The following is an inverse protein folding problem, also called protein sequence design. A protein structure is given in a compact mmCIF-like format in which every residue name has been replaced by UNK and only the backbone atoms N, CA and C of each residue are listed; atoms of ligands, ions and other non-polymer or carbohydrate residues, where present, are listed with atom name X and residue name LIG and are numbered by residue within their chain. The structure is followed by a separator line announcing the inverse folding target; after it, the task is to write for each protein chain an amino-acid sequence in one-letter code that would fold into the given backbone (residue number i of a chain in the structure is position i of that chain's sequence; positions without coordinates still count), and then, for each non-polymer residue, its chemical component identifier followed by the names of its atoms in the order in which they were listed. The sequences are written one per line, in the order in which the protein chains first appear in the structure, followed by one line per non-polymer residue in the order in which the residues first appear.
data_IF_304353203945
#
_entry.id   IF_304353203945
#
_cell.length_a   1.000
_cell.length_b   1.000
_cell.length_c   1.000
_cell.angle_alpha   90.00
_cell.angle_beta   90.00
_cell.angle_gamma   90.00
#
_symmetry.space_group_name_H-M   'P 1'
#
loop_
_entity.id
_entity.type
_entity.pdbx_description
1 polymer ?
#
# COMPACT_ATOMS: atom_id res chain seq x y z
N UNK A 1 -42.41 -15.15 38.07
CA UNK A 1 -41.99 -14.55 39.57
C UNK A 1 -40.48 -16.11 39.44
N UNK A 2 -39.23 -15.59 39.46
CA UNK A 2 -38.53 -14.82 39.75
C UNK A 2 -37.39 -15.54 40.45
N UNK A 3 -36.54 -16.13 39.86
CA UNK A 3 -35.04 -16.28 40.84
C UNK A 3 -34.37 -15.66 40.94
N UNK A 4 -34.26 -14.26 41.78
CA UNK A 4 -33.22 -13.64 41.56
C UNK A 4 -32.53 -14.37 42.83
N UNK A 5 -30.88 -13.91 41.96
CA UNK A 5 -29.40 -13.98 43.33
C UNK A 5 -29.06 -15.40 42.96
N UNK A 6 -27.73 -15.55 42.37
CA UNK A 6 -26.28 -15.67 42.67
C UNK A 6 -25.62 -15.27 41.46
N UNK A 7 -24.32 -14.38 41.98
CA UNK A 7 -23.20 -14.29 41.27
C UNK A 7 -22.90 -12.81 40.92
N UNK A 8 -22.10 -12.15 41.76
CA UNK A 8 -21.50 -10.99 41.62
C UNK A 8 -20.13 -11.39 40.84
N UNK A 9 -20.17 -10.39 39.76
CA UNK A 9 -19.01 -10.73 38.72
C UNK A 9 -17.40 -9.91 39.28
N UNK A 10 -17.58 -9.78 40.48
CA UNK A 10 -16.10 -8.57 41.13
C UNK A 10 -14.94 -9.50 41.71
N UNK A 11 -15.12 -10.89 42.14
CA UNK A 11 -14.51 -12.01 42.90
C UNK A 11 -13.81 -12.78 41.74
N UNK A 12 -14.10 -13.25 40.46
CA UNK A 12 -13.79 -14.23 39.75
C UNK A 12 -12.28 -13.65 39.01
N UNK A 13 -11.97 -12.48 39.26
CA UNK A 13 -11.23 -11.84 38.05
C UNK A 13 -9.98 -11.98 38.69
N UNK A 14 -9.73 -11.68 40.05
CA UNK A 14 -8.41 -11.75 41.22
C UNK A 14 -7.79 -13.04 41.47
N UNK A 15 -8.23 -14.33 41.43
CA UNK A 15 -7.75 -15.26 41.25
C UNK A 15 -7.26 -16.35 40.12
N UNK A 16 -6.63 -15.82 38.89
CA UNK A 16 -6.85 -16.29 38.25
C UNK A 16 -5.56 -15.82 36.79
N UNK A 17 -5.35 -14.37 37.45
CA UNK A 17 -4.40 -13.65 36.97
C UNK A 17 -2.56 -13.69 36.99
N UNK A 18 -2.40 -14.46 38.36
CA UNK A 18 -1.16 -14.61 39.08
C UNK A 18 -0.87 -15.81 38.27
N UNK A 19 -1.63 -17.00 38.11
CA UNK A 19 -1.26 -18.38 37.49
C UNK A 19 -0.84 -18.36 36.37
N UNK A 20 -1.92 -17.95 35.47
CA UNK A 20 -1.60 -17.54 34.21
C UNK A 20 -0.69 -17.28 33.34
N UNK A 21 0.00 -15.58 34.73
CA UNK A 21 1.22 -14.97 33.97
C UNK A 21 2.58 -15.99 34.01
N UNK A 22 2.85 -16.61 35.60
CA UNK A 22 3.89 -17.46 35.71
C UNK A 22 3.62 -18.46 34.86
N UNK A 23 2.59 -19.59 33.86
CA UNK A 23 2.50 -20.20 32.64
C UNK A 23 2.78 -19.58 31.88
N UNK A 24 2.53 -18.42 31.28
CA UNK A 24 2.93 -17.82 30.16
C UNK A 24 4.85 -17.13 30.01
N UNK A 25 5.31 -16.61 31.48
CA UNK A 25 6.55 -16.47 31.38
C UNK A 25 7.02 -18.06 31.65
N UNK A 26 7.28 -18.93 31.82
CA UNK A 26 7.74 -19.94 31.36
C UNK A 26 7.58 -20.44 30.12
N UNK A 27 6.35 -20.64 29.16
CA UNK A 27 6.35 -20.89 27.99
C UNK A 27 7.14 -19.57 27.15
N UNK A 28 7.00 -18.46 27.29
CA UNK A 28 7.93 -17.55 26.64
C UNK A 28 9.84 -17.79 26.69
N UNK A 29 10.25 -18.30 28.61
CA UNK A 29 11.18 -18.94 28.39
C UNK A 29 11.83 -19.76 27.85
N UNK A 30 11.06 -21.32 27.27
CA UNK A 30 11.47 -22.22 26.68
C UNK A 30 11.14 -22.17 24.96
N UNK A 31 10.09 -20.72 24.11
CA UNK A 31 10.49 -20.93 23.08
C UNK A 31 11.79 -20.31 23.04
N UNK A 32 12.20 -19.21 23.66
CA UNK A 32 13.72 -18.36 23.28
C UNK A 32 14.80 -19.38 23.12
N UNK A 33 14.53 -20.04 24.39
CA UNK A 33 15.92 -20.86 24.55
C UNK A 33 16.06 -22.23 23.39
N UNK A 34 14.70 -22.76 22.92
CA UNK A 34 14.54 -23.79 21.72
C UNK A 34 14.76 -22.77 20.00
N UNK A 35 14.31 -21.64 19.67
CA UNK A 35 14.92 -20.73 18.84
C UNK A 35 16.44 -20.27 19.05
N UNK A 36 17.16 -20.25 20.26
CA UNK A 36 18.53 -19.49 20.47
C UNK A 36 19.34 -21.28 19.73
N UNK A 37 19.08 -22.15 20.45
CA UNK A 37 19.48 -23.57 19.71
C UNK A 37 19.46 -23.79 18.46
N UNK A 38 18.25 -23.84 18.31
CA UNK A 38 17.90 -24.10 16.72
C UNK A 38 18.83 -22.65 15.24
N UNK A 39 19.00 -21.93 16.22
CA UNK A 39 19.79 -20.40 15.50
C UNK A 39 20.94 -21.03 15.57
N UNK A 40 21.56 -21.10 16.53
CA UNK A 40 23.02 -21.66 16.86
C UNK A 40 23.12 -23.05 15.90
N UNK A 41 22.52 -24.01 16.08
CA UNK A 41 22.41 -25.01 14.79
C UNK A 41 22.35 -24.70 13.72
N UNK A 42 21.09 -24.00 13.41
CA UNK A 42 21.38 -23.53 11.59
C UNK A 42 22.58 -22.46 11.48
N UNK A 43 23.05 -21.76 12.27
CA UNK A 43 24.35 -20.92 11.77
C UNK A 43 25.67 -21.75 11.98
N UNK A 44 26.06 -22.71 12.56
CA UNK A 44 26.92 -24.14 12.40
C UNK A 44 26.49 -24.54 11.09
N UNK A 45 25.32 -25.01 10.82
CA UNK A 45 25.64 -25.71 9.45
C UNK A 45 25.96 -25.13 7.96
N UNK A 46 25.49 -23.68 8.38
CA UNK A 46 25.47 -23.05 7.50
C UNK A 46 27.47 -22.52 6.81
N UNK A 47 28.49 -22.28 7.97
CA UNK A 47 29.46 -21.99 8.09
C UNK A 47 30.51 -22.69 8.08
N UNK A 48 30.02 -24.49 7.35
CA UNK A 48 31.25 -25.77 7.38
C UNK A 48 30.58 -25.91 5.67
N UNK A 49 30.28 -25.37 4.98
CA UNK A 49 29.64 -25.65 3.57
C UNK A 49 29.85 -24.78 2.70
N UNK A 50 29.95 -23.38 2.96
CA UNK A 50 30.35 -21.93 2.24
C UNK A 50 31.51 -22.15 1.06
N UNK A 51 32.56 -22.91 1.33
CA UNK A 51 33.91 -22.77 0.09
C UNK A 51 33.92 -23.17 -0.87
N UNK A 52 32.61 -23.88 -1.10
CA UNK A 52 32.49 -24.04 -2.70
C UNK A 52 31.24 -23.37 -3.57
N UNK A 53 30.11 -23.02 -3.02
CA UNK A 53 28.89 -22.77 -3.41
C UNK A 53 28.50 -21.58 -3.36
N UNK A 54 29.64 -20.32 -3.29
CA UNK A 54 29.37 -18.85 -3.28
C UNK A 54 29.01 -18.73 -4.67
N UNK A 55 29.77 -19.05 -5.95
CA UNK A 55 30.06 -18.53 -7.42
C UNK A 55 28.33 -19.18 -8.26
N UNK A 56 27.94 -19.95 -8.08
CA UNK A 56 26.60 -20.29 -8.62
C UNK A 56 25.28 -19.77 -7.92
N UNK A 57 25.55 -19.44 -6.44
CA UNK A 57 24.37 -18.96 -5.99
C UNK A 57 24.60 -17.48 -6.63
N UNK A 58 25.60 -16.25 -6.45
CA UNK A 58 25.34 -15.04 -6.69
C UNK A 58 25.22 -15.45 -8.64
N UNK A 59 25.43 -16.00 -9.70
CA UNK A 59 24.99 -16.38 -10.68
C UNK A 59 23.21 -16.34 -10.40
N UNK A 60 22.69 -17.13 -9.61
CA UNK A 60 21.28 -17.98 -9.60
C UNK A 60 20.96 -16.09 -9.42
N UNK A 61 21.37 -15.32 -8.65
CA UNK A 61 20.30 -14.49 -7.68
C UNK A 61 20.53 -12.99 -8.98
N UNK A 62 21.46 -13.13 -9.56
CA UNK A 62 21.73 -11.91 -10.93
C UNK A 62 20.85 -12.29 -12.11
N UNK A 63 20.63 -13.58 -12.34
CA UNK A 63 19.21 -14.03 -13.20
C UNK A 63 18.31 -13.89 -13.00
N UNK A 64 17.88 -14.10 -11.15
CA UNK A 64 16.65 -14.13 -10.93
C UNK A 64 16.49 -12.27 -11.14
N UNK A 65 17.17 -11.91 -10.32
CA UNK A 65 17.26 -10.02 -10.48
C UNK A 65 16.69 -9.94 -11.87
N UNK A 66 17.64 -10.40 -12.88
CA UNK A 66 17.64 -9.52 -14.44
C UNK A 66 16.00 -10.28 -14.71
N UNK A 67 15.81 -11.03 -14.35
CA UNK A 67 13.68 -11.59 -14.90
C UNK A 67 13.05 -10.72 -14.15
N UNK A 68 13.13 -10.51 -13.38
CA UNK A 68 12.29 -8.77 -12.47
C UNK A 68 12.00 -7.93 -12.52
N UNK A 69 13.72 -7.35 -12.93
CA UNK A 69 14.01 -6.22 -13.67
C UNK A 69 13.04 -5.73 -15.33
N UNK A 70 12.84 -7.19 -16.09
CA UNK A 70 12.35 -7.63 -17.44
C UNK A 70 11.19 -7.66 -17.08
N UNK A 71 10.27 -7.90 -16.43
CA UNK A 71 9.40 -8.05 -15.93
C UNK A 71 8.73 -6.49 -15.42
N UNK A 72 9.42 -5.99 -14.35
CA UNK A 72 8.50 -4.52 -14.06
C UNK A 72 8.80 -3.69 -15.15
N UNK A 73 9.64 -3.36 -16.66
CA UNK A 73 10.18 -3.06 -17.37
C UNK A 73 9.12 -3.47 -18.38
N UNK A 74 8.65 -4.51 -18.65
CA UNK A 74 7.69 -5.30 -19.79
C UNK A 74 6.45 -4.53 -19.39
N UNK A 75 5.97 -4.46 -18.21
CA UNK A 75 4.59 -4.12 -17.43
C UNK A 75 4.43 -2.98 -17.01
N UNK A 76 4.91 -2.11 -17.22
CA UNK A 76 4.74 -0.88 -16.29
C UNK A 76 4.85 -0.23 -14.67
N UNK A 77 5.72 -1.43 -14.36
CA UNK A 77 5.82 -0.94 -12.79
C UNK A 77 7.25 -0.13 -12.29
N UNK A 78 6.68 0.68 -11.73
CA UNK A 78 7.56 1.32 -10.50
C UNK A 78 7.83 1.12 -9.36
N UNK A 79 7.57 0.43 -9.01
CA UNK A 79 8.52 -0.13 -7.69
C UNK A 79 9.91 -0.88 -8.13
N UNK A 80 10.84 -0.77 -7.15
CA UNK A 80 11.89 -1.32 -7.82
C UNK A 80 12.06 -2.74 -7.52
N UNK A 81 13.12 -3.32 -8.57
CA UNK A 81 12.95 -4.68 -8.74
C UNK A 81 13.56 -5.50 -7.66
N UNK A 82 14.44 -4.67 -7.07
CA UNK A 82 14.87 -4.88 -5.21
C UNK A 82 13.94 -5.02 -4.78
N UNK A 83 13.50 -4.23 -4.32
CA UNK A 83 12.29 -3.91 -3.36
C UNK A 83 11.14 -5.19 -3.87
N UNK A 84 10.66 -5.50 -4.95
CA UNK A 84 10.07 -6.57 -5.01
C UNK A 84 10.57 -7.74 -4.45
N UNK A 85 12.06 -8.05 -4.82
CA UNK A 85 12.73 -9.41 -4.48
C UNK A 85 12.87 -9.24 -3.09
N UNK A 86 12.93 -8.55 -2.17
CA UNK A 86 13.08 -7.93 -0.74
C UNK A 86 11.70 -8.63 -0.06
N UNK A 87 10.42 -7.52 -0.87
CA UNK A 87 8.86 -7.87 -0.17
C UNK A 87 8.52 -8.87 -0.77
N UNK A 88 9.02 -10.05 -1.38
CA UNK A 88 8.83 -11.19 -1.75
C UNK A 88 9.60 -12.32 -0.56
N UNK A 89 10.41 -12.02 -0.02
CA UNK A 89 11.15 -12.60 0.92
C UNK A 89 10.42 -12.38 2.21
N UNK A 90 9.88 -11.09 2.55
CA UNK A 90 8.97 -10.90 3.22
C UNK A 90 7.54 -11.49 3.34
N UNK A 91 7.10 -11.34 2.59
CA UNK A 91 5.65 -12.64 1.90
C UNK A 91 5.96 -13.65 2.33
N UNK A 92 7.10 -14.48 1.86
CA UNK A 92 7.21 -15.67 2.58
C UNK A 92 7.56 -15.86 3.81
N UNK A 93 8.33 -15.02 4.61
CA UNK A 93 8.40 -15.31 6.24
C UNK A 93 6.94 -14.91 7.07
N UNK A 94 6.52 -14.02 6.51
CA UNK A 94 4.82 -13.87 7.09
C UNK A 94 3.59 -14.84 6.58
N UNK A 95 3.80 -15.61 5.62
CA UNK A 95 3.27 -16.34 5.03
C UNK A 95 1.60 -15.47 4.72
N UNK A 96 2.24 -14.43 3.69
CA UNK A 96 1.26 -13.51 3.03
C UNK A 96 0.98 -12.85 1.46
N UNK A 97 0.23 -12.95 1.37
CA UNK A 97 0.00 -12.33 0.07
C UNK A 97 0.16 -10.87 -0.13
N UNK A 98 1.24 -9.88 -0.40
CA UNK A 98 1.49 -8.43 -0.12
C UNK A 98 0.81 -7.85 -1.62
N UNK A 99 0.35 -7.22 -2.13
CA UNK A 99 -0.11 -6.12 -3.62
C UNK A 99 0.18 -4.36 -3.03
N UNK A 100 0.84 -4.36 -4.24
CA UNK A 100 1.72 -3.05 -4.48
C UNK A 100 0.44 -2.41 -5.62
N UNK A 101 -0.21 -1.10 -5.46
CA UNK A 101 -0.23 -0.63 -6.85
C UNK A 101 0.33 -0.09 -7.26
N UNK A 102 -0.04 0.90 -8.64
CA UNK A 102 0.92 1.28 -10.02
C UNK A 102 1.54 2.38 -9.22
N UNK A 103 2.70 2.27 -9.17
CA UNK A 103 3.73 3.13 -9.04
C UNK A 103 4.19 4.53 -10.13
N UNK A 104 4.58 5.40 -10.17
CA UNK A 104 4.49 6.72 -10.83
C UNK A 104 6.39 5.88 -11.83
N UNK A 105 6.25 5.92 -12.86
CA UNK A 105 7.86 5.25 -13.27
C UNK A 105 8.65 6.26 -12.99
N UNK A 106 7.84 7.80 -12.82
CA UNK A 106 9.19 8.80 -13.13
C UNK A 106 9.72 9.15 -11.75
N UNK A 107 8.85 8.43 -10.73
CA UNK A 107 9.36 8.40 -8.99
C UNK A 107 10.78 7.42 -9.02
N UNK A 108 10.59 6.00 -9.79
CA UNK A 108 11.18 5.19 -9.56
C UNK A 108 12.76 5.50 -9.13
N UNK A 109 13.08 6.40 -9.95
CA UNK A 109 15.12 6.75 -10.04
C UNK A 109 15.26 7.82 -8.29
N UNK A 110 13.84 8.72 -8.16
CA UNK A 110 14.16 9.38 -6.84
C UNK A 110 13.85 8.41 -5.76
N UNK A 111 12.99 7.23 -5.48
CA UNK A 111 12.92 6.22 -4.54
C UNK A 111 14.46 5.45 -4.59
N UNK A 112 15.03 5.20 -5.06
CA UNK A 112 16.30 4.71 -5.35
C UNK A 112 17.43 5.28 -4.90
N UNK A 113 16.97 7.10 -5.35
CA UNK A 113 18.15 7.72 -4.89
C UNK A 113 17.78 8.27 -3.40
N UNK A 114 17.20 7.97 -2.54
CA UNK A 114 16.65 7.89 -1.64
C UNK A 114 15.74 9.30 -1.24
N UNK A 115 14.92 9.72 -2.04
CA UNK A 115 14.06 10.64 -1.96
C UNK A 115 13.23 10.35 -1.11
N UNK A 116 12.61 11.15 -0.20
CA UNK A 116 11.58 10.85 0.81
C UNK A 116 10.20 10.95 0.19
N UNK A 117 8.85 9.88 0.19
CA UNK A 117 8.10 9.34 -0.09
C UNK A 117 7.12 10.35 0.40
N UNK A 118 5.63 10.39 0.01
CA UNK A 118 4.68 11.61 0.74
C UNK A 118 3.76 10.64 1.61
N UNK A 119 3.49 11.00 2.88
CA UNK A 119 2.92 10.24 3.85
C UNK A 119 1.59 10.81 3.61
N UNK A 120 0.63 9.75 4.28
CA UNK A 120 -1.06 10.16 3.98
C UNK A 120 -1.39 11.41 4.48
N UNK A 121 -1.08 12.36 5.02
CA UNK A 121 -1.44 13.85 5.50
C UNK A 121 -1.62 14.56 4.27
N UNK A 122 0.09 14.00 3.22
CA UNK A 122 0.00 14.67 2.22
C UNK A 122 -0.60 14.98 0.63
N UNK A 123 -2.16 15.37 0.60
CA UNK A 123 -2.85 15.21 -0.70
C UNK A 123 -2.51 16.01 -1.87
N UNK A 124 -1.29 16.29 -2.10
CA UNK A 124 -0.80 17.51 -2.94
C UNK A 124 -0.87 16.16 -4.32
N UNK A 125 -1.19 16.55 -5.54
CA UNK A 125 -0.77 15.65 -6.73
C UNK A 125 0.49 16.12 -6.88
N UNK A 126 1.01 14.78 -7.72
CA UNK A 126 2.60 14.76 -8.31
C UNK A 126 2.00 15.24 -9.87
N UNK A 127 3.03 16.13 -10.17
CA UNK A 127 3.22 16.06 -11.23
C UNK A 127 3.86 14.73 -12.24
N UNK A 128 2.99 15.13 -13.62
CA UNK A 128 3.27 13.56 -14.80
C UNK A 128 4.07 14.89 -16.00
N UNK A 129 4.54 15.81 -16.30
CA UNK A 129 4.67 16.69 -16.84
C UNK A 129 6.26 17.67 -16.22
N UNK A 130 6.77 17.82 -17.67
CA UNK A 130 7.92 19.73 -17.27
C UNK A 130 9.22 18.67 -16.24
N UNK A 131 9.94 19.06 -16.10
CA UNK A 131 10.79 19.00 -14.72
C UNK A 131 10.63 18.78 -13.50
N UNK A 132 9.58 19.27 -13.37
CA UNK A 132 8.79 18.94 -12.37
C UNK A 132 8.28 17.56 -11.39
N UNK A 133 7.80 16.65 -13.07
CA UNK A 133 7.85 15.46 -12.61
C UNK A 133 8.29 14.70 -11.66
N UNK A 134 7.05 13.73 -11.18
CA UNK A 134 7.20 12.95 -10.00
C UNK A 134 7.33 13.69 -8.44
N UNK A 135 7.78 14.79 -8.65
CA UNK A 135 7.65 15.96 -7.62
C UNK A 135 6.18 16.26 -6.95
N UNK A 136 5.95 16.77 -5.60
CA UNK A 136 4.95 17.59 -5.31
C UNK A 136 4.19 18.94 -5.53
N UNK A 137 4.09 19.38 -6.46
CA UNK A 137 4.48 20.73 -6.83
C UNK A 137 3.57 22.01 -5.70
N UNK A 138 3.93 22.67 -5.24
CA UNK A 138 3.43 23.76 -4.16
C UNK A 138 2.46 24.48 -4.85
N UNK A 139 2.30 24.74 -6.05
CA UNK A 139 1.13 25.41 -7.05
C UNK A 139 0.54 24.24 -7.74
N UNK A 140 -0.24 23.87 -7.84
CA UNK A 140 -1.10 22.46 -8.23
C UNK A 140 -1.88 22.52 -10.13
N UNK A 141 -1.40 23.74 -10.30
CA UNK A 141 -1.68 23.55 -11.60
C UNK A 141 -0.32 23.15 -12.68
N UNK A 142 1.38 22.76 -12.09
CA UNK A 142 1.97 22.68 -12.49
C UNK A 142 2.47 20.77 -12.15
N UNK A 143 1.00 20.36 -11.59
CA UNK A 143 0.69 18.88 -11.32
C UNK A 143 0.24 18.25 -12.31
N UNK A 144 -0.43 17.00 -12.33
CA UNK A 144 -1.54 16.44 -13.41
C UNK A 144 -2.25 17.22 -13.43
N UNK A 145 -2.55 17.71 -12.13
CA UNK A 145 -4.28 18.57 -12.68
C UNK A 145 -3.98 19.62 -13.22
N UNK A 146 -3.09 20.24 -14.62
CA UNK A 146 -2.39 21.21 -15.01
C UNK A 146 -4.08 21.64 -16.23
N UNK A 147 -4.51 20.45 -17.03
CA UNK A 147 -5.99 20.53 -17.71
C UNK A 147 -6.97 20.31 -16.93
N UNK A 148 -7.06 20.11 -15.48
CA UNK A 148 -8.12 20.03 -14.68
C UNK A 148 -8.32 21.37 -13.64
N UNK A 149 -8.76 22.34 -14.33
CA UNK A 149 -8.70 23.78 -13.32
C UNK A 149 -9.38 23.62 -11.98
N UNK A 150 -10.68 23.23 -12.79
CA UNK A 150 -11.69 22.73 -11.49
C UNK A 150 -11.48 21.74 -10.25
N UNK A 151 -10.28 21.05 -10.49
CA UNK A 151 -10.05 20.42 -9.32
C UNK A 151 -8.45 21.09 -8.51
N UNK A 152 -8.04 21.98 -9.39
CA UNK A 152 -6.73 22.63 -8.68
C UNK A 152 -6.86 23.79 -7.71
N UNK A 153 -7.86 24.08 -7.42
CA UNK A 153 -8.38 25.36 -6.31
C UNK A 153 -8.44 24.16 -5.02
N UNK A 154 -9.26 22.98 -4.96
CA UNK A 154 -9.56 22.10 -3.63
C UNK A 154 -7.96 21.75 -3.79
N UNK A 155 -6.95 21.29 -4.21
CA UNK A 155 -5.58 20.75 -3.79
C UNK A 155 -4.50 22.03 -3.53
N UNK A 156 -4.78 22.53 -4.29
CA UNK A 156 -4.29 24.18 -3.31
C UNK A 156 -4.49 24.38 -2.25
N UNK A 157 -5.82 23.91 -2.13
CA UNK A 157 -6.57 24.31 -0.36
C UNK A 157 -5.14 23.27 0.58
N UNK A 158 -5.62 21.92 -0.18
CA UNK A 158 -5.15 20.94 0.80
C UNK A 158 -3.28 20.76 0.81
N UNK A 159 -2.48 21.09 -0.10
CA UNK A 159 -1.30 21.76 -0.06
C UNK A 159 -1.02 23.07 1.19
N UNK A 160 -2.24 24.22 0.74
CA UNK A 160 -1.42 25.11 2.11
C UNK A 160 -2.65 24.37 3.78
N UNK A 161 -3.28 23.94 3.44
CA UNK A 161 -3.53 23.08 4.77
C UNK A 161 -2.39 22.52 5.29
N UNK A 162 -1.58 21.36 4.40
CA UNK A 162 -0.57 20.94 4.97
C UNK A 162 0.86 21.49 5.17
N UNK A 163 0.79 22.65 4.45
CA UNK A 163 2.17 23.70 4.82
C UNK A 163 1.54 24.29 5.96
N UNK A 164 0.68 24.80 6.26
CA UNK A 164 0.28 25.62 7.28
C UNK A 164 -0.05 24.93 8.96
N UNK A 165 -0.13 23.03 8.37
CA UNK A 165 -0.13 22.49 9.61
C UNK A 165 0.97 21.76 10.22
N UNK A 166 1.85 22.31 9.53
CA UNK A 166 3.70 21.71 9.61
C UNK A 166 3.76 20.37 8.91
N UNK A 167 2.70 19.65 7.95
CA UNK A 167 3.43 18.62 7.55
C UNK A 167 4.28 18.13 6.65
N UNK A 168 4.39 19.32 6.15
CA UNK A 168 5.22 19.53 4.95
C UNK A 168 5.69 20.85 5.36
N UNK A 169 7.09 21.33 4.37
CA UNK A 169 7.91 22.92 3.91
C UNK A 169 8.16 22.67 2.27
N UNK A 170 8.21 23.82 2.10
CA UNK A 170 8.38 24.21 0.81
C UNK A 170 10.23 24.38 0.55
N UNK A 171 10.36 23.62 -0.49
CA UNK A 171 12.12 24.13 -1.47
C UNK A 171 11.83 24.44 -3.00
N UNK A 172 12.80 25.32 -3.09
CA UNK A 172 12.74 25.20 -4.66
C UNK A 172 13.26 24.11 -4.90
N UNK A 173 12.76 23.60 -6.43
CA UNK A 173 12.99 22.25 -7.35
C UNK A 173 14.34 22.81 -7.64
N UNK A 174 15.36 22.04 -7.78
CA UNK A 174 16.49 21.64 -7.90
C UNK A 174 16.49 19.72 -8.63
N UNK A 175 17.13 19.70 -9.90
CA UNK A 175 17.01 18.55 -10.78
C UNK A 175 18.89 18.20 -10.69
N UNK A 176 19.04 17.18 -11.00
CA UNK A 176 20.26 16.78 -11.23
C UNK A 176 20.61 16.72 -12.67
N UNK A 177 21.84 16.90 -13.35
CA UNK A 177 22.48 16.33 -15.06
C UNK A 177 21.55 15.02 -15.08
N UNK A 178 21.71 14.24 -14.21
CA UNK A 178 21.23 12.88 -14.17
C UNK A 178 19.47 12.80 -15.00
N UNK A 179 18.63 13.20 -13.92
CA UNK A 179 17.42 13.33 -13.90
C UNK A 179 16.95 13.98 -15.14
N UNK A 180 17.72 15.16 -15.53
CA UNK A 180 17.07 15.94 -17.04
C UNK A 180 17.33 15.21 -18.51
N UNK A 181 18.33 14.07 -18.32
CA UNK A 181 18.65 13.21 -19.58
C UNK A 181 17.73 12.10 -19.19
N UNK A 182 17.12 11.72 -18.09
CA UNK A 182 16.44 10.74 -17.94
C UNK A 182 14.88 11.50 -18.73
N UNK A 183 14.74 12.54 -18.08
CA UNK A 183 13.34 13.09 -18.83
C UNK A 183 13.42 13.60 -20.02
N UNK A 184 14.75 13.93 -20.50
CA UNK A 184 14.41 14.08 -22.01
C UNK A 184 14.30 12.25 -23.07
N UNK A 185 15.16 11.44 -22.29
CA UNK A 185 14.99 9.77 -22.97
C UNK A 185 13.60 9.52 -22.63
N UNK A 186 12.62 9.72 -21.83
CA UNK A 186 11.12 9.97 -21.75
C UNK A 186 10.06 10.38 -22.42
N UNK A 187 10.99 11.86 -23.20
CA UNK A 187 10.05 12.89 -23.57
C UNK A 187 9.52 13.34 -22.81
N UNK A 188 9.41 12.93 -21.98
CA UNK A 188 8.99 14.62 -20.87
C UNK A 188 9.07 15.71 -21.22
N UNK A 189 10.58 16.43 -21.21
CA UNK A 189 10.79 17.17 -22.29
C UNK A 189 11.58 17.19 -23.41
N UNK A 190 11.55 18.41 -23.87
CA UNK A 190 11.99 18.42 -25.71
C UNK A 190 12.22 19.88 -25.75
N UNK A 191 12.92 20.17 -26.59
CA UNK A 191 13.38 21.10 -27.35
C UNK A 191 14.44 22.04 -26.95
N UNK A 192 15.87 21.10 -26.12
CA UNK A 192 16.60 21.52 -25.09
C UNK A 192 17.46 22.37 -25.64
N UNK A 193 18.31 23.61 -25.35
CA UNK A 193 18.83 24.50 -25.39
C UNK A 193 19.81 25.07 -24.73
N UNK A 194 21.07 24.37 -25.18
CA UNK A 194 22.18 24.95 -24.19
C UNK A 194 22.72 26.58 -24.35
N UNK A 195 22.99 27.04 -23.57
CA UNK A 195 23.56 28.58 -23.71
C UNK A 195 24.55 28.70 -23.04
N UNK A 196 25.33 29.65 -23.47
CA UNK A 196 27.00 29.72 -23.01
C UNK A 196 27.05 29.83 -21.83
N UNK A 197 26.19 30.56 -21.12
CA UNK A 197 26.32 31.12 -19.91
C UNK A 197 26.03 29.40 -18.37
N UNK A 198 25.34 28.31 -19.56
CA UNK A 198 25.04 26.98 -18.61
C UNK A 198 23.85 27.23 -18.15
N UNK A 199 22.91 28.54 -18.57
CA UNK A 199 21.60 28.16 -18.87
C UNK A 199 20.72 26.95 -20.27
N UNK A 200 19.74 26.04 -19.16
CA UNK A 200 19.13 24.93 -20.26
C UNK A 200 17.53 26.16 -20.21
N UNK A 201 17.26 26.09 -21.12
CA UNK A 201 16.01 26.29 -22.27
C UNK A 201 15.62 24.81 -22.85
N UNK A 202 14.28 24.74 -22.09
CA UNK A 202 13.84 23.33 -22.61
C UNK A 202 12.28 23.80 -22.61
N UNK A 203 11.08 23.24 -23.16
CA UNK A 203 9.50 23.00 -23.45
C UNK A 203 9.50 21.39 -23.01
N UNK A 204 7.96 21.59 -22.43
CA UNK A 204 7.37 20.67 -22.24
C UNK A 204 5.97 20.38 -22.33
N UNK A 205 5.05 19.05 -22.67
CA UNK A 205 3.79 19.36 -22.48
C UNK A 205 3.05 18.86 -21.63
N UNK A 206 1.51 19.62 -21.07
CA UNK A 206 0.44 19.23 -20.52
C UNK A 206 0.08 17.68 -21.34
N UNK A 207 -1.05 16.92 -20.27
CA UNK A 207 -1.77 15.84 -21.15
C UNK A 207 -2.65 16.27 -21.97
N UNK A 208 -3.15 17.30 -22.15
CA UNK A 208 -3.39 18.11 -23.41
C UNK A 208 -3.21 18.49 -24.34
N UNK A 209 -1.95 18.18 -24.43
CA UNK A 209 -0.75 18.64 -25.75
C UNK A 209 -0.22 19.97 -25.91
N UNK A 210 -0.60 20.84 -24.58
CA UNK A 210 -0.23 22.49 -23.91
C UNK A 210 1.22 22.37 -23.91
N UNK A 211 2.02 23.70 -24.98
CA UNK A 211 3.24 23.85 -24.38
C UNK A 211 3.67 24.67 -23.42
N UNK A 212 4.57 24.33 -22.64
CA UNK A 212 4.97 25.10 -21.66
C UNK A 212 6.74 25.65 -22.08
N UNK A 213 7.44 26.43 -21.41
CA UNK A 213 8.64 26.71 -21.84
C UNK A 213 8.91 26.76 -19.76
N UNK A 214 10.51 25.97 -19.84
CA UNK A 214 11.10 26.35 -19.07
C UNK A 214 12.41 26.86 -18.58
N UNK A 215 13.32 27.33 -17.33
CA UNK A 215 14.45 27.24 -17.40
C UNK A 215 15.27 26.82 -16.56
N UNK A 216 16.32 26.13 -16.84
CA UNK A 216 17.32 25.68 -15.36
C UNK A 216 18.44 26.07 -15.42
N UNK A 217 18.89 26.38 -14.49
CA UNK A 217 19.81 27.44 -13.94
C UNK A 217 20.55 26.67 -13.36
N UNK A 218 21.69 26.54 -13.57
CA UNK A 218 23.16 25.91 -13.11
C UNK A 218 23.43 26.61 -11.76
N UNK A 219 23.55 25.68 -10.67
CA UNK A 219 23.89 25.81 -9.36
C UNK A 219 25.45 25.94 -9.21
N UNK A 220 25.84 27.30 -8.78
CA UNK A 220 26.82 27.53 -8.61
C UNK A 220 27.61 26.52 -7.66
N UNK A 221 27.04 26.40 -6.74
CA UNK A 221 27.25 25.28 -5.19
C UNK A 221 27.71 23.84 -5.35
N UNK A 222 26.84 23.29 -6.84
CA UNK A 222 26.61 22.02 -6.81
C UNK A 222 27.11 21.83 -8.46
N UNK A 223 28.22 21.60 -9.16
CA UNK A 223 28.13 21.29 -10.53
C UNK A 223 27.44 20.37 -11.10
N UNK A 224 26.46 20.29 -12.00
CA UNK A 224 25.96 18.98 -12.72
C UNK A 224 24.23 19.61 -11.80
N UNK A 225 23.88 20.03 -10.95
CA UNK A 225 22.89 20.72 -10.58
C UNK A 225 22.05 21.81 -11.28
N UNK A 226 20.72 21.42 -11.20
CA UNK A 226 19.63 22.88 -12.09
C UNK A 226 18.52 23.67 -10.90
N UNK A 227 18.50 24.87 -10.72
CA UNK A 227 17.70 25.15 -10.04
C UNK A 227 16.14 25.12 -11.00
N UNK A 228 15.16 24.87 -11.48
CA UNK A 228 14.33 24.93 -12.26
C UNK A 228 13.15 26.57 -11.80
N UNK A 229 13.01 26.68 -12.80
CA UNK A 229 12.03 28.03 -13.37
C UNK A 229 10.92 28.16 -14.47
N UNK A 230 9.79 29.10 -14.00
CA UNK A 230 8.72 28.68 -14.74
C UNK A 230 7.92 29.74 -14.66
N UNK A 231 8.18 30.54 -15.92
CA UNK A 231 7.54 31.70 -16.01
C UNK A 231 8.68 32.71 -15.01
N UNK A 232 10.01 32.65 -15.60
CA UNK A 232 10.27 33.58 -14.50
C UNK A 232 10.87 33.33 -13.04
N UNK A 233 10.26 32.16 -12.63
CA UNK A 233 10.03 32.23 -10.73
C UNK A 233 10.75 30.98 -10.36
N UNK A 234 11.26 30.57 -9.31
CA UNK A 234 11.42 29.26 -9.05
C UNK A 234 10.02 28.28 -9.04
N UNK A 235 10.55 26.95 -9.18
CA UNK A 235 9.63 26.15 -8.95
C UNK A 235 9.46 25.65 -7.44
N UNK A 236 8.45 25.83 -6.95
CA UNK A 236 8.45 25.20 -5.53
C UNK A 236 8.30 23.57 -5.29
N UNK A 237 7.91 22.72 -4.42
CA UNK A 237 7.70 21.60 -4.26
C UNK A 237 7.93 21.61 -2.75
N UNK A 238 6.89 20.08 -2.13
CA UNK A 238 7.13 19.67 -0.80
C UNK A 238 8.35 18.97 -0.89
N UNK A 239 8.39 18.89 0.84
CA UNK A 239 9.61 18.24 1.33
C UNK A 239 9.32 17.97 2.64
N UNK A 240 9.94 17.20 3.40
CA UNK A 240 9.69 16.12 4.89
C UNK A 240 10.20 17.71 5.54
N UNK A 241 9.52 17.81 7.00
CA UNK A 241 10.06 18.60 7.73
C UNK A 241 11.31 18.64 8.28
N UNK A 242 12.19 20.00 8.87
CA UNK A 242 13.66 19.54 9.37
C UNK A 242 14.70 20.14 8.40
N UNK A 243 15.63 19.20 8.57
CA UNK A 243 16.49 19.35 7.59
C UNK A 243 16.99 18.62 6.78
N UNK A 244 16.06 17.92 6.48
CA UNK A 244 16.09 16.86 5.11
C UNK A 244 15.36 17.97 3.89
N UNK A 245 16.02 18.86 2.79
CA UNK A 245 15.69 19.29 1.99
C UNK A 245 15.31 19.08 0.35
N UNK A 246 15.56 17.11 0.47
CA UNK A 246 14.78 16.67 -0.49
C UNK A 246 13.48 16.66 -0.67
N UNK A 247 13.08 16.92 -2.02
CA UNK A 247 11.34 17.28 -2.67
C UNK A 247 10.94 15.59 -2.25
N UNK A 248 9.56 15.68 -1.55
CA UNK A 248 8.43 14.97 -1.22
C UNK A 248 8.51 14.11 -3.14
N UNK A 249 8.21 12.92 -3.39
CA UNK A 249 7.91 11.65 -4.26
C UNK A 249 7.01 11.00 -3.86
N UNK A 250 6.56 10.07 -4.89
CA UNK A 250 5.07 9.38 -4.81
C UNK A 250 5.90 7.76 -3.82
N UNK A 251 5.18 7.45 -3.24
CA UNK A 251 4.97 6.39 -2.41
C UNK A 251 4.18 4.85 -2.80
N UNK A 252 4.51 3.74 -2.21
CA UNK A 252 4.43 2.67 -2.36
C UNK A 252 2.63 2.54 -1.87
N UNK A 253 1.83 2.66 -2.39
CA UNK A 253 0.06 2.09 -2.02
C UNK A 253 0.16 0.89 -2.02
N UNK A 254 -0.11 0.47 -0.69
CA UNK A 254 -0.89 -1.03 -0.75
C UNK A 254 -1.98 -1.12 -1.31
N UNK A 255 -1.92 -2.73 -2.32
CA UNK A 255 -2.97 -2.57 -2.66
C UNK A 255 -3.90 -3.65 -1.67
N UNK A 256 -3.55 -4.62 -1.08
CA UNK A 256 -3.79 -5.55 0.43
C UNK A 256 -2.75 -6.42 0.80
N UNK A 257 -2.55 -6.79 1.71
CA UNK A 257 -2.29 -7.73 2.62
C UNK A 257 -3.21 -8.76 2.89
N UNK A 258 -3.03 -10.20 2.42
CA UNK A 258 -3.46 -11.04 2.68
C UNK A 258 -3.04 -12.41 3.43
N UNK A 259 -3.14 -12.38 4.78
CA UNK A 259 -2.62 -13.24 5.55
C UNK A 259 -3.26 -15.07 5.04
N UNK A 260 -2.37 -16.08 5.89
CA UNK A 260 -2.94 -16.92 5.83
C UNK A 260 -4.38 -16.91 6.47
N UNK A 261 -4.97 -18.34 6.45
CA UNK A 261 -6.31 -18.15 6.79
C UNK A 261 -6.38 -18.74 8.67
N UNK A 262 -4.71 -19.45 8.45
CA UNK A 262 -4.60 -19.68 10.18
C UNK A 262 -3.78 -18.92 10.82
N UNK A 263 -3.77 -17.35 10.34
CA UNK A 263 -3.14 -16.58 11.17
C UNK A 263 -4.02 -15.45 10.68
N UNK A 264 -5.19 -15.42 10.15
CA UNK A 264 -6.27 -14.88 10.13
C UNK A 264 -7.30 -14.40 11.99
N UNK A 265 -7.20 -13.59 12.32
CA UNK A 265 -7.47 -12.80 13.57
C UNK A 265 -7.77 -11.72 13.93
N UNK A 266 -8.03 -11.13 14.84
CA UNK A 266 -8.47 -9.57 16.11
C UNK A 266 -7.13 -8.67 15.28
N UNK A 267 -6.35 -8.96 14.92
CA UNK A 267 -5.30 -7.96 14.02
C UNK A 267 -5.83 -7.84 12.93
N UNK A 268 -6.62 -8.47 11.93
CA UNK A 268 -7.01 -8.28 10.37
C UNK A 268 -8.21 -7.79 10.83
N UNK A 269 -8.69 -6.89 11.91
CA UNK A 269 -10.31 -6.37 11.68
C UNK A 269 -9.97 -4.86 11.45
N UNK A 270 -10.71 -4.39 10.79
CA UNK A 270 -10.10 -3.06 10.49
C UNK A 270 -11.11 -1.93 11.84
N UNK A 271 -10.53 -1.04 11.95
CA UNK A 271 -11.25 -0.09 12.71
C UNK A 271 -12.72 0.40 12.54
N UNK A 272 -12.41 0.85 11.28
CA UNK A 272 -13.96 1.32 10.82
C UNK A 272 -14.23 0.03 9.63
N UNK A 273 -15.12 -0.96 10.00
CA UNK A 273 -15.20 -2.23 9.23
C UNK A 273 -16.26 -2.28 7.87
N UNK A 274 -17.07 -1.19 7.98
CA UNK A 274 -17.68 -1.07 6.54
C UNK A 274 -17.57 -0.20 5.47
N UNK A 275 -15.58 0.11 6.37
CA UNK A 275 -14.69 1.31 5.26
C UNK A 275 -15.44 2.03 4.49
N UNK A 276 -16.63 2.65 4.16
CA UNK A 276 -16.96 3.24 3.80
C UNK A 276 -18.88 3.86 4.44
N UNK A 277 -18.76 4.94 4.96
CA UNK A 277 -20.46 5.66 5.11
C UNK A 277 -21.20 5.22 4.89
N UNK A 278 -20.99 5.35 3.10
CA UNK A 278 -22.33 4.99 2.91
C UNK A 278 -22.87 3.26 2.72
N UNK A 279 -21.85 2.39 2.64
CA UNK A 279 -21.93 1.33 2.67
C UNK A 279 -22.77 1.12 4.15
N UNK A 280 -22.04 1.49 5.45
CA UNK A 280 -22.66 1.49 6.93
C UNK A 280 -24.12 1.56 6.94
N UNK A 281 -24.60 3.10 6.14
CA UNK A 281 -26.07 3.54 5.52
C UNK A 281 -26.76 2.65 5.23
N UNK A 282 -26.67 2.03 4.02
CA UNK A 282 -27.19 0.57 3.36
C UNK A 282 -27.44 -0.31 4.28
N UNK A 283 -26.41 -1.23 5.31
CA UNK A 283 -26.63 -1.76 5.59
C UNK A 283 -27.65 -1.79 7.09
N UNK A 284 -27.72 -0.75 7.45
CA UNK A 284 -28.75 -0.78 8.57
C UNK A 284 -29.82 0.44 8.30
N UNK A 285 -30.01 0.60 6.83
CA UNK A 285 -31.19 1.31 6.73
C UNK A 285 -32.67 1.15 7.18
N UNK A 286 -32.48 -0.66 7.14
CA UNK A 286 -34.08 -0.91 7.23
C UNK A 286 -34.44 -1.05 8.67
N UNK A 287 -33.27 -0.74 9.72
CA UNK A 287 -33.33 -0.69 10.89
C UNK A 287 -33.15 0.36 11.64
N UNK A 288 -33.32 1.16 11.06
CA UNK A 288 -33.23 2.48 11.61
C UNK A 288 -33.54 3.29 12.72
N UNK A 289 -35.30 2.87 12.55
CA UNK A 289 -35.97 2.50 13.69
C UNK A 289 -35.70 2.29 14.91
N UNK A 290 -34.87 1.47 14.56
CA UNK A 290 -34.73 0.49 16.22
C UNK A 290 -33.21 0.56 16.78
N UNK A 291 -32.49 1.53 15.98
CA UNK A 291 -30.83 1.81 16.22
C UNK A 291 -30.53 2.29 17.66
N UNK A 292 -30.15 1.94 17.96
CA UNK A 292 -29.18 2.65 19.58
C UNK A 292 -29.03 3.91 19.26
N UNK A 293 -29.10 4.41 20.15
CA UNK A 293 -28.41 5.68 19.61
C UNK A 293 -26.88 6.50 19.42
N UNK A 294 -25.92 5.25 20.05
CA UNK A 294 -24.82 5.63 18.86
C UNK A 294 -24.71 5.02 17.54
N UNK A 295 -25.34 4.08 17.21
CA UNK A 295 -25.61 3.52 15.47
C UNK A 295 -26.57 5.02 14.79
N UNK A 296 -27.28 5.22 15.86
CA UNK A 296 -28.47 6.71 15.13
C UNK A 296 -27.47 7.80 14.48
N UNK A 297 -25.97 8.31 15.03
CA UNK A 297 -25.26 9.68 15.29
C UNK A 297 -24.45 9.01 14.44
N UNK A 298 -23.66 7.80 14.23
CA UNK A 298 -22.80 7.17 13.19
C UNK A 298 -23.66 7.11 11.77
N UNK A 299 -25.13 6.81 11.93
CA UNK A 299 -25.28 6.94 10.49
C UNK A 299 -25.52 8.38 9.89
N UNK A 300 -25.83 9.40 10.89
CA UNK A 300 -25.99 10.61 10.79
C UNK A 300 -24.95 11.95 10.13
N UNK A 301 -23.58 11.22 10.84
CA UNK A 301 -22.22 12.18 10.59
C UNK A 301 -21.18 11.31 10.34
N UNK A 302 -20.77 11.35 9.21
CA UNK A 302 -19.62 10.53 8.27
C UNK A 302 -18.37 10.89 9.64
N UNK A 303 -18.00 12.20 10.11
CA UNK A 303 -17.34 12.41 11.00
C UNK A 303 -16.89 11.24 12.14
N UNK A 304 -17.96 11.68 13.00
CA UNK A 304 -17.68 10.28 13.98
C UNK A 304 -18.14 8.84 13.72
N UNK A 305 -18.17 8.79 12.03
CA UNK A 305 -18.35 7.12 11.85
C UNK A 305 -16.73 6.64 11.18
N UNK A 306 -16.05 8.14 10.95
CA UNK A 306 -14.90 7.87 9.92
C UNK A 306 -13.72 8.28 11.30
N UNK A 307 -14.30 8.79 12.58
CA UNK A 307 -13.03 8.80 13.70
C UNK A 307 -12.53 7.91 14.54
N UNK A 308 -12.76 6.38 14.06
CA UNK A 308 -11.45 5.85 14.38
C UNK A 308 -10.63 5.28 13.64
N UNK A 309 -10.47 5.91 12.76
CA UNK A 309 -9.51 6.09 11.75
C UNK A 309 -8.32 6.80 12.15
N UNK A 310 -6.89 6.17 11.90
CA UNK A 310 -5.79 6.42 12.56
C UNK A 310 -5.46 8.31 11.40
N UNK A 311 -4.78 9.29 11.94
CA UNK A 311 -4.75 10.34 11.25
C UNK A 311 -3.42 10.20 10.19
N UNK A 312 -2.70 9.07 10.25
CA UNK A 312 -1.28 8.87 9.61
C UNK A 312 -1.35 7.96 9.08
N UNK A 313 -2.03 6.83 9.50
CA UNK A 313 -2.09 5.28 8.18
C UNK A 313 -3.57 5.28 7.70
N UNK A 314 -4.40 5.80 8.42
CA UNK A 314 -5.83 6.13 8.03
C UNK A 314 -6.78 4.65 8.39
N UNK A 315 -7.56 3.75 7.59
CA UNK A 315 -8.33 2.78 8.04
C UNK A 315 -7.45 1.73 8.28
N UNK A 316 -6.56 1.37 8.98
CA UNK A 316 -5.10 0.57 8.75
C UNK A 316 -5.75 -0.92 10.36
N UNK A 317 -6.01 -1.72 9.84
CA UNK A 317 -6.06 -2.62 10.78
C UNK A 317 -4.38 -3.22 11.52
N UNK A 318 -4.07 -3.61 12.84
CA UNK A 318 -2.87 -4.22 13.63
C UNK A 318 -2.03 -4.31 12.81
N UNK A 319 -2.14 -6.01 11.95
CA UNK A 319 -1.71 -6.16 11.27
C UNK A 319 -0.82 -5.45 9.68
N UNK A 320 -1.83 -4.30 9.37
CA UNK A 320 -1.51 -3.59 8.27
C UNK A 320 -0.45 -2.71 8.94
N UNK A 321 -0.72 -1.79 10.41
CA UNK A 321 0.29 -1.13 10.57
C UNK A 321 1.46 -1.83 10.98
N UNK A 322 1.53 -3.31 11.62
CA UNK A 322 2.18 -3.59 12.04
C UNK A 322 3.95 -3.90 10.29
N UNK A 323 3.10 -4.58 9.64
CA UNK A 323 3.55 -4.75 8.55
C UNK A 323 4.41 -3.03 7.70
N UNK A 324 3.30 -1.68 7.85
CA UNK A 324 4.33 -0.63 7.24
C UNK A 324 5.43 -0.93 7.98
N UNK A 325 5.45 -0.95 9.21
CA UNK A 325 7.17 -0.79 9.76
C UNK A 325 7.94 -1.89 9.32
N UNK A 326 7.35 -3.74 9.20
CA UNK A 326 8.55 -4.39 8.47
C UNK A 326 8.71 -4.47 7.00
N UNK A 327 7.14 -4.34 6.55
CA UNK A 327 7.91 -3.64 4.77
C UNK A 327 9.03 -2.80 4.85
N UNK A 328 9.12 -1.18 5.46
CA UNK A 328 9.86 -0.39 5.17
C UNK A 328 11.52 -0.89 5.87
N UNK A 329 11.64 -1.58 6.78
CA UNK A 329 12.58 -2.25 7.54
C UNK A 329 13.19 -2.87 6.81
N UNK A 330 12.42 -3.69 5.84
CA UNK A 330 13.43 -4.78 4.73
C UNK A 330 13.88 -4.24 3.20
N UNK A 331 12.86 -2.55 3.08
CA UNK A 331 12.79 -2.73 1.58
C UNK A 331 14.35 -1.55 2.11
N UNK A 332 14.02 -0.55 2.65
CA UNK A 332 14.83 0.50 3.26
C UNK A 332 15.45 0.57 4.51
N UNK A 333 15.73 -0.15 5.26
CA UNK A 333 16.16 -0.26 6.59
C UNK A 333 16.10 1.08 7.11
N UNK A 334 16.91 1.69 7.32
CA UNK A 334 17.39 3.29 7.87
C UNK A 334 17.38 4.33 6.77
N UNK A 335 16.90 3.64 5.38
CA UNK A 335 16.46 4.76 4.38
C UNK A 335 15.15 6.04 4.37
N UNK A 336 14.97 6.21 3.18
CA UNK A 336 13.53 7.07 3.79
C UNK A 336 12.15 6.24 3.15
N UNK A 337 11.03 6.17 4.02
CA UNK A 337 10.01 5.10 4.18
C UNK A 337 9.05 5.06 2.87
N UNK A 338 8.93 4.34 2.43
CA UNK A 338 8.25 3.59 0.95
C UNK A 338 6.61 3.43 0.73
N UNK A 339 6.27 3.57 2.25
CA UNK A 339 5.29 2.64 2.51
C UNK A 339 4.70 3.39 3.80
N UNK A 340 3.38 4.11 4.12
CA UNK A 340 2.82 5.51 4.96
C UNK A 340 1.94 4.71 5.69
N UNK A 341 0.57 4.09 4.57
CA UNK A 341 -0.75 3.92 5.31
C UNK A 341 -1.30 2.81 4.99
N UNK A 342 -2.73 2.82 5.19
CA UNK A 342 -3.77 1.75 4.87
C UNK A 342 -4.03 1.04 3.46
N UNK A 343 -4.22 -0.03 3.00
CA UNK A 343 -4.47 -0.72 2.08
C UNK A 343 -5.48 -0.48 1.11
N UNK A 344 -5.52 -0.34 0.48
CA UNK A 344 -6.81 0.33 -1.01
C UNK A 344 -7.81 -0.67 -0.17
N UNK A 345 -7.66 -2.00 0.29
CA UNK A 345 -9.22 -2.86 0.56
C UNK A 345 -9.55 -1.98 2.01
N UNK A 346 -9.10 -1.25 2.48
CA UNK A 346 -9.52 -0.44 3.72
C UNK A 346 -9.76 1.00 3.94
N UNK A 347 -9.84 1.48 2.25
CA UNK A 347 -10.02 3.06 1.98
C UNK A 347 -11.22 3.19 1.22
N UNK A 348 -11.86 3.89 2.20
CA UNK A 348 -12.74 4.74 1.13
C UNK A 348 -13.19 5.68 0.33
N UNK A 349 -11.80 5.97 -0.13
CA UNK A 349 -11.38 6.51 -1.35
C UNK A 349 -11.00 5.65 -2.43
N UNK A 350 -11.24 3.81 -2.43
CA UNK A 350 -10.89 3.38 -3.50
C UNK A 350 -11.50 3.77 -5.05
N UNK A 351 -10.24 3.02 -5.74
CA UNK A 351 -10.49 3.26 -7.31
C UNK A 351 -10.00 2.12 -7.96
N UNK A 352 -10.69 1.44 -8.07
CA UNK A 352 -10.64 0.07 -8.90
C UNK A 352 -9.77 0.02 -10.44
N UNK A 353 -10.19 1.12 -11.01
CA UNK A 353 -8.97 1.34 -12.13
C UNK A 353 -7.67 1.98 -11.81
N UNK A 354 -7.81 2.86 -10.87
CA UNK A 354 -6.29 3.21 -10.48
C UNK A 354 -5.74 2.23 -9.80
N UNK A 355 -6.09 0.93 -9.69
CA UNK A 355 -5.19 -0.17 -8.93
C UNK A 355 -4.49 -0.89 -9.65
N UNK A 356 -4.58 -0.66 -11.07
CA UNK A 356 -3.65 -1.34 -12.17
C UNK A 356 -2.96 -0.59 -12.91
N UNK A 357 -1.30 -1.25 -13.24
CA UNK A 357 -1.18 -2.50 -13.17
C UNK A 357 -0.85 -2.57 -11.53
N UNK A 358 -0.94 -3.93 -10.59
CA UNK A 358 -0.52 -3.92 -9.19
C UNK A 358 0.64 -5.20 -9.43
N UNK A 359 1.39 -5.00 -9.00
CA UNK A 359 2.70 -5.77 -8.64
C UNK A 359 1.83 -6.43 -7.40
N UNK A 360 2.13 -7.90 -7.33
CA UNK A 360 2.14 -8.59 -6.51
C UNK A 360 3.08 -9.56 -6.32
N UNK A 361 3.58 -9.76 -4.95
CA UNK A 361 4.76 -10.79 -4.08
C UNK A 361 3.81 -11.88 -3.44
N UNK A 362 3.80 -12.79 -3.72
CA UNK A 362 3.39 -14.02 -3.14
C UNK A 362 4.59 -15.20 -2.10
N UNK A 363 3.96 -15.72 -1.28
CA UNK A 363 4.68 -16.58 -0.30
C UNK A 363 5.35 -17.93 -1.11
N UNK A 364 4.40 -18.14 -1.89
CA UNK A 364 4.63 -19.01 -3.03
C UNK A 364 3.87 -19.06 -4.49
N UNK A 365 4.18 -19.62 -5.37
CA UNK A 365 3.64 -19.71 -6.52
C UNK A 365 1.96 -20.30 -6.31
N UNK A 366 0.90 -18.97 -7.07
CA UNK A 366 -0.43 -19.52 -6.90
C UNK A 366 -0.92 -20.32 -7.92
N UNK A 367 -1.15 -21.36 -8.19
CA UNK A 367 -1.67 -21.82 -9.92
C UNK A 367 -1.03 -21.06 -10.58
N UNK A 368 -1.02 -20.42 -11.71
CA UNK A 368 -0.30 -19.96 -12.92
C UNK A 368 0.77 -18.80 -12.41
N UNK A 369 0.39 -17.86 -11.43
CA UNK A 369 0.86 -16.86 -10.63
C UNK A 369 2.26 -17.10 -10.08
N UNK A 370 3.47 -16.90 -10.65
CA UNK A 370 4.98 -16.59 -10.21
C UNK A 370 4.93 -15.93 -8.92
N UNK A 371 6.09 -16.19 -7.55
CA UNK A 371 6.24 -15.53 -6.82
C UNK A 371 6.30 -13.68 -6.62
N UNK A 372 6.64 -13.32 -7.99
CA UNK A 372 6.42 -12.25 -7.96
C UNK A 372 5.53 -12.52 -9.22
N UNK A 373 4.60 -11.57 -9.73
CA UNK A 373 3.58 -11.42 -10.69
C UNK A 373 2.61 -10.01 -10.68
N UNK A 374 2.46 -9.49 -11.71
CA UNK A 374 2.00 -8.48 -12.14
C UNK A 374 0.40 -8.81 -12.72
N UNK A 375 -0.71 -7.59 -12.10
CA UNK A 375 -2.24 -7.92 -12.13
C UNK A 375 -2.51 -6.14 -12.51
N UNK A 376 -2.88 -6.72 -14.55
CA UNK A 376 -2.82 -5.85 -15.49
C UNK A 376 -4.53 -4.76 -15.33
N UNK A 377 -5.50 -5.72 -14.68
CA UNK A 377 -7.06 -5.48 -14.30
C UNK A 377 -7.52 -6.68 -13.87
N UNK A 378 -9.28 -5.75 -13.69
CA UNK A 378 -9.62 -6.79 -12.69
C UNK A 378 -9.75 -8.58 -13.11
N UNK A 379 -10.16 -8.79 -14.53
CA UNK A 379 -10.08 -10.07 -14.85
C UNK A 379 -9.17 -10.95 -14.30
N UNK A 380 -7.21 -10.09 -14.21
CA UNK A 380 -6.75 -10.62 -14.13
C UNK A 380 -6.01 -11.25 -12.16
N UNK A 381 -6.99 -10.05 -11.80
CA UNK A 381 -7.36 -10.03 -10.27
C UNK A 381 -8.15 -11.27 -9.81
N UNK A 382 -9.39 -11.62 -10.28
CA UNK A 382 -10.22 -12.22 -9.93
C UNK A 382 -10.03 -13.73 -9.76
N UNK A 383 -8.81 -13.79 -10.77
CA UNK A 383 -8.15 -15.03 -11.09
C UNK A 383 -7.32 -15.86 -9.90
N UNK A 384 -6.58 -14.71 -9.26
CA UNK A 384 -5.39 -14.36 -8.42
C UNK A 384 -5.81 -14.89 -7.20
N UNK A 385 -7.28 -14.14 -6.79
CA UNK A 385 -8.10 -14.32 -5.61
C UNK A 385 -8.89 -15.38 -5.76
N UNK A 386 -8.69 -15.86 -6.64
CA UNK A 386 -9.76 -17.20 -6.56
C UNK A 386 -8.64 -18.57 -5.97
N UNK A 387 -7.54 -18.47 -6.67
CA UNK A 387 -6.46 -18.87 -6.25
C UNK A 387 -5.39 -18.84 -4.82
N UNK A 388 -5.61 -17.58 -4.36
CA UNK A 388 -5.58 -17.44 -3.05
C UNK A 388 -6.26 -18.12 -1.92
N UNK A 389 -7.96 -17.86 -2.26
CA UNK A 389 -8.76 -18.66 -1.43
C UNK A 389 -8.67 -20.25 -1.70
N UNK A 390 -8.46 -20.18 -2.67
CA UNK A 390 -8.02 -21.87 -2.74
C UNK A 390 -6.59 -22.50 -1.95
N UNK A 391 -6.03 -21.74 -2.09
CA UNK A 391 -4.64 -21.88 -1.35
C UNK A 391 -4.84 -21.72 -0.01
N UNK A 392 -5.82 -21.41 0.66
CA UNK A 392 -6.04 -20.83 2.13
C UNK A 392 -5.88 -19.53 2.46
N UNK A 393 -5.59 -18.73 1.88
CA UNK A 393 -5.18 -17.13 1.86
C UNK A 393 -6.55 -16.72 2.68
N UNK A 394 -6.57 -15.76 3.79
CA UNK A 394 -7.95 -14.96 3.96
C UNK A 394 -7.61 -13.61 2.93
N UNK A 395 -8.37 -13.24 1.75
CA UNK A 395 -8.26 -12.19 1.13
C UNK A 395 -9.20 -10.90 1.77
N UNK A 396 -8.41 -9.75 1.82
CA UNK A 396 -9.73 -8.73 2.29
C UNK A 396 -9.85 -8.15 0.91
N UNK A 397 -11.60 -8.05 1.62
CA UNK A 397 -12.21 -7.02 -0.13
C UNK A 397 -12.74 -5.71 0.24
N UNK A 398 -12.57 -5.08 -0.16
CA UNK A 398 -13.11 -3.28 -0.37
C UNK A 398 -14.97 -3.43 -0.44
N UNK A 399 -15.49 -3.29 0.20
CA UNK A 399 -17.20 -3.42 -0.10
C UNK A 399 -17.31 -2.24 -1.18
N UNK A 400 -16.29 -1.47 -1.33
CA UNK A 400 -16.78 -0.31 -2.76
C UNK A 400 -16.82 -1.49 -4.01
N UNK A 401 -15.94 -2.08 -3.90
CA UNK A 401 -15.42 -2.86 -5.53
C UNK A 401 -16.24 -3.84 -6.13
N UNK A 402 -16.35 -3.82 -7.18
CA UNK A 402 -17.34 -4.52 -7.64
C UNK A 402 -18.27 -6.22 -7.10
N UNK A 403 -19.54 -6.24 -7.39
CA UNK A 403 -19.62 -7.64 -6.70
C UNK A 403 -19.40 -8.96 -6.90
N UNK A 404 -18.75 -8.87 -8.12
CA UNK A 404 -17.91 -10.17 -8.73
C UNK A 404 -16.73 -10.49 -8.09
N UNK A 405 -16.28 -9.24 -7.50
CA UNK A 405 -14.61 -9.21 -7.05
C UNK A 405 -15.13 -9.72 -5.61
N UNK A 406 -15.69 -9.45 -4.93
CA UNK A 406 -16.62 -9.49 -3.87
C UNK A 406 -17.39 -9.95 -3.11
N UNK A 407 -17.90 -11.12 -4.10
CA UNK A 407 -18.76 -12.84 -4.04
C UNK A 407 -17.26 -13.60 -4.17
N UNK A 408 -16.16 -13.46 -4.76
CA UNK A 408 -15.08 -14.77 -4.53
C UNK A 408 -15.12 -15.32 -3.54
N UNK A 409 -15.24 -16.87 -3.40
CA UNK A 409 -15.39 -17.71 -2.59
C UNK A 409 -14.34 -18.85 -3.04
N UNK A 410 -13.87 -19.44 -2.41
CA UNK A 410 -13.07 -20.84 -2.68
C UNK A 410 -13.99 -21.91 -2.83
N UNK A 411 -13.04 -22.69 -3.27
CA UNK A 411 -14.18 -24.15 -4.60
C UNK A 411 -14.11 -25.01 -3.21
N UNK A 412 -13.75 -25.31 -1.77
CA UNK A 412 -13.79 -25.46 -0.43
C UNK A 412 -15.01 -25.22 0.07
N UNK A 413 -15.40 -23.91 -0.04
CA UNK A 413 -16.86 -23.15 0.24
C UNK A 413 -17.87 -23.35 -0.45
N UNK A 414 -17.05 -23.31 -1.77
CA UNK A 414 -18.76 -23.51 -2.60
C UNK A 414 -19.20 -25.09 -2.46
N UNK A 415 -17.96 -26.40 -2.29
CA UNK A 415 -18.57 -27.49 -2.42
C UNK A 415 -19.10 -27.78 -0.71
N UNK A 416 -18.71 -26.83 0.36
CA UNK A 416 -19.28 -27.28 1.59
C UNK A 416 -20.82 -26.91 1.50
N UNK A 417 -20.98 -25.76 1.10
CA UNK A 417 -22.42 -24.88 0.80
C UNK A 417 -23.27 -26.24 -0.39
N UNK A 418 -22.93 -26.71 -0.86
CA UNK A 418 -23.47 -27.58 -2.10
C UNK A 418 -23.68 -28.85 -1.19
N UNK A 419 -22.85 -29.12 -0.39
CA UNK A 419 -23.45 -30.94 0.45
C UNK A 419 -24.38 -29.71 1.62
N UNK A 420 -23.94 -28.68 2.14
CA UNK A 420 -25.15 -28.44 3.62
C UNK A 420 -26.20 -27.90 2.78
N UNK A 421 -26.42 -27.72 1.26
CA UNK A 421 -28.06 -27.33 0.28
C UNK A 421 -28.65 -29.05 0.35
N UNK A 422 -27.92 -29.40 0.18
CA UNK A 422 -28.43 -31.01 -0.43
C UNK A 422 -28.43 -31.70 0.80
N UNK A 423 -28.30 -31.41 2.17
CA UNK A 423 -28.90 -32.24 3.62
C UNK A 423 -29.73 -31.49 3.88
N UNK A 424 -29.70 -30.20 3.76
CA UNK A 424 -31.11 -29.16 4.34
C UNK A 424 -32.10 -29.76 3.36
N UNK A 425 -32.10 -29.61 2.09
CA UNK A 425 -33.30 -30.08 1.26
C UNK A 425 -33.71 -31.82 1.58
N UNK A 426 -32.56 -32.49 1.99
CA UNK A 426 -32.90 -33.71 2.22
C UNK A 426 -34.10 -34.15 3.80
N UNK A 427 -33.88 -33.07 4.43
CA UNK A 427 -34.36 -32.99 5.97
C UNK A 427 -35.71 -31.81 6.24
N UNK A 428 -35.75 -31.15 5.24
CA UNK A 428 -36.81 -30.00 5.32
C UNK A 428 -37.69 -29.72 4.28
N UNK A 429 -37.37 -30.74 2.76
CA UNK A 429 -38.71 -30.93 2.04
C UNK A 429 -39.34 -31.94 2.48
N UNK A 430 -39.24 -33.32 3.15
CA UNK A 430 -39.82 -33.78 3.83
C UNK A 430 -40.81 -33.74 4.74
N UNK A 431 -39.91 -33.00 5.50
CA UNK A 431 -41.31 -32.30 6.82
C UNK A 431 -41.75 -31.03 6.62
N UNK A 432 -42.01 -30.51 5.51
CA UNK A 432 -43.12 -29.36 4.89
C UNK A 432 -43.74 -30.18 3.80
N UNK A 433 -43.91 -31.29 3.45
CA UNK A 433 -44.13 -31.98 2.39
C UNK A 433 -44.53 -31.28 0.84
N UNK A 434 -43.60 -30.79 0.86
CA UNK A 434 -42.47 -30.89 -0.92
C UNK A 434 -41.94 -31.59 -1.40
N UNK A 435 -42.58 -31.94 -2.30
CA UNK A 435 -42.20 -33.05 -3.48
C UNK A 435 -41.03 -32.77 -3.93
N UNK A 436 -39.65 -33.53 -4.13
CA UNK A 436 -38.32 -33.58 -4.61
C UNK A 436 -38.41 -33.21 -6.09
N UNK A 437 -38.66 -31.82 -6.54
CA UNK A 437 -38.16 -31.63 -8.44
C UNK A 437 -36.67 -31.61 -8.16
#
# INVERSE_FOLDING_TARGET
MGIKNLINPSTYIKKNSTSNLKFFQTIKKCHKQSNIQNLRRAININTNSLSKNEKSIGADNNLYFKKIKKLCEKKGVGVLPEHLIRLQTLAQQKNCIIGIRPVDLMATDLIRDGYPTKGFKIKGKSANWGPQTAFICVNQELSKLADQPEKVSKFNKEVQNCLSGGDAQKVQLKITKNRLELLKQKNIVFDIKYESNGLVKLKAKTSNNKVHKFVLDPSDKEPGVYEVKYQGKPIEVLAPIGDNKKPLTADYDLFMIAPSVTDFGFQDILPVKDVSHSIFRKRVKQYIKDLSEPLKELYSDPDTFYAPEDEEIGNASLRIRDMISDINQHLVGNGEKVVHHNSDTGSPATDMKANFPAAFVLPETLGKFDKICVIKNVDELKNLLQHAKDAGYYVPSNPLWEKDITSIRSSSFKAAKKVLIGHCAKIIKPKLGLKAD
#
